data_IF_257581670652
#
_entry.id   IF_257581670652
#
_cell.length_a   1.000
_cell.length_b   1.000
_cell.length_c   1.000
_cell.angle_alpha   90.00
_cell.angle_beta   90.00
_cell.angle_gamma   90.00
#
_symmetry.space_group_name_H-M   'P 1'
#
loop_
_entity.id
_entity.type
_entity.pdbx_description
1 polymer ?
#
# COMPACT_ATOMS: atom_id res chain seq x y z
N UNK A 1 -31.54 -16.60 -3.52
CA UNK A 1 -31.10 -16.40 -2.50
C UNK A 1 -29.32 -16.15 -2.98
N UNK A 2 -28.57 -15.49 -2.80
CA UNK A 2 -26.99 -15.80 -3.79
C UNK A 2 -26.29 -16.34 -2.72
N UNK A 3 -25.43 -17.47 -3.12
CA UNK A 3 -24.72 -18.09 -2.64
C UNK A 3 -23.38 -17.59 -2.00
N UNK A 4 -22.74 -17.80 -0.94
CA UNK A 4 -21.44 -17.29 -0.60
C UNK A 4 -20.16 -17.71 -1.51
N UNK A 5 -20.52 -19.08 -2.87
CA UNK A 5 -19.51 -19.39 -3.56
C UNK A 5 -19.32 -18.11 -4.68
N UNK A 6 -20.17 -17.40 -4.99
CA UNK A 6 -20.12 -16.42 -6.16
C UNK A 6 -19.55 -15.33 -5.44
N UNK A 7 -19.44 -14.67 -4.28
CA UNK A 7 -18.56 -14.04 -3.86
C UNK A 7 -17.25 -14.21 -3.64
N UNK A 8 -17.32 -15.32 -3.18
CA UNK A 8 -16.15 -15.83 -2.84
C UNK A 8 -15.03 -16.00 -4.26
N UNK A 9 -15.65 -16.40 -5.42
CA UNK A 9 -15.27 -16.46 -6.97
C UNK A 9 -14.81 -15.38 -7.42
N UNK A 10 -15.89 -14.02 -7.37
CA UNK A 10 -15.67 -12.73 -7.32
C UNK A 10 -14.32 -12.03 -6.89
N UNK A 11 -14.29 -12.19 -5.65
CA UNK A 11 -12.89 -11.74 -4.64
C UNK A 11 -11.72 -12.10 -5.01
N UNK A 12 -11.57 -13.39 -5.67
CA UNK A 12 -10.48 -14.35 -5.94
C UNK A 12 -10.01 -13.69 -7.57
N UNK A 13 -11.40 -13.15 -8.72
CA UNK A 13 -11.04 -13.05 -9.64
C UNK A 13 -10.40 -11.26 -9.70
N UNK A 14 -10.67 -10.80 -8.62
CA UNK A 14 -10.18 -9.20 -8.78
C UNK A 14 -8.73 -9.17 -8.31
N UNK A 15 -8.45 -9.93 -7.53
CA UNK A 15 -7.05 -9.71 -6.57
C UNK A 15 -5.71 -9.42 -7.32
N UNK A 16 -5.90 -9.53 -8.26
CA UNK A 16 -4.63 -9.07 -9.27
C UNK A 16 -4.61 -7.84 -9.59
N UNK A 17 -5.93 -6.69 -9.43
CA UNK A 17 -6.20 -5.61 -9.75
C UNK A 17 -5.45 -4.50 -8.95
N UNK A 18 -5.51 -3.19 -9.55
CA UNK A 18 -4.74 -2.40 -8.86
C UNK A 18 -6.01 -2.08 -7.80
N UNK A 19 -5.77 -1.34 -6.64
CA UNK A 19 -6.33 -0.83 -5.23
C UNK A 19 -7.79 -0.14 -6.14
N UNK A 20 -7.54 0.73 -7.06
CA UNK A 20 -9.09 1.66 -7.37
C UNK A 20 -9.86 0.72 -8.19
N UNK A 21 -9.26 -0.40 -9.41
CA UNK A 21 -10.36 -0.93 -9.67
C UNK A 21 -11.24 -2.21 -8.88
N UNK A 22 -10.02 -2.64 -7.61
CA UNK A 22 -11.02 -3.29 -7.22
C UNK A 22 -11.72 -2.53 -5.94
N UNK A 23 -11.66 -1.49 -5.99
CA UNK A 23 -12.41 -0.73 -5.38
C UNK A 23 -14.33 -0.32 -6.33
N UNK A 24 -13.52 0.18 -7.48
CA UNK A 24 -14.94 0.62 -8.66
C UNK A 24 -15.21 -1.02 -8.65
N UNK A 25 -15.06 -2.23 -8.84
CA UNK A 25 -15.65 -3.22 -9.20
C UNK A 25 -16.46 -3.81 -8.00
N UNK A 26 -15.61 -3.25 -6.87
CA UNK A 26 -16.85 -3.94 -5.35
C UNK A 26 -18.01 -2.58 -5.02
N UNK A 27 -17.73 -1.71 -5.55
CA UNK A 27 -18.23 0.10 -5.43
C UNK A 27 -19.96 -0.98 -6.72
N UNK A 28 -19.36 -1.76 -7.82
CA UNK A 28 -20.08 -1.77 -9.12
C UNK A 28 -21.20 -3.22 -8.59
N UNK A 29 -20.36 -4.48 -8.21
CA UNK A 29 -20.81 -5.25 -7.35
C UNK A 29 -22.45 -5.06 -6.06
N UNK A 30 -21.90 -4.21 -5.27
CA UNK A 30 -22.48 -3.49 -4.24
C UNK A 30 -23.67 -2.86 -4.79
N UNK A 31 -23.54 -1.94 -6.28
CA UNK A 31 -25.05 -1.30 -6.58
C UNK A 31 -25.44 -2.44 -7.11
N UNK A 32 -25.41 -3.41 -8.17
CA UNK A 32 -26.22 -4.53 -8.53
C UNK A 32 -26.85 -5.53 -7.53
N UNK A 33 -26.21 -5.68 -6.52
CA UNK A 33 -26.38 -6.37 -5.47
C UNK A 33 -26.65 -5.86 -3.62
N UNK A 34 -27.22 -5.19 -3.45
CA UNK A 34 -27.38 -4.25 -2.34
C UNK A 34 -26.89 -5.11 -1.26
N UNK A 35 -27.41 -6.52 -1.07
CA UNK A 35 -27.82 -7.64 -0.20
C UNK A 35 -25.74 -7.70 0.54
N UNK A 36 -24.86 -7.83 -0.80
CA UNK A 36 -23.52 -7.89 -0.29
C UNK A 36 -22.87 -6.65 0.34
N UNK A 37 -23.17 -5.41 0.51
CA UNK A 37 -22.94 -4.61 0.97
C UNK A 37 -22.09 -5.04 2.48
N UNK A 38 -23.00 -5.72 3.07
CA UNK A 38 -21.95 -6.22 4.61
C UNK A 38 -20.81 -7.09 4.22
N UNK A 39 -21.11 -7.82 3.45
CA UNK A 39 -19.72 -8.93 2.91
C UNK A 39 -18.54 -8.32 2.26
N UNK A 40 -18.62 -7.16 2.00
CA UNK A 40 -18.30 -6.26 1.00
C UNK A 40 -17.31 -5.04 1.47
N UNK A 41 -18.39 -4.55 2.29
CA UNK A 41 -17.54 -3.70 3.35
C UNK A 41 -17.97 -2.20 2.71
N UNK A 42 -18.95 -2.27 1.46
CA UNK A 42 -18.76 -0.70 0.18
C UNK A 42 -20.13 -0.42 0.21
N UNK A 43 -20.38 0.71 -0.36
CA UNK A 43 -21.84 1.35 -1.18
C UNK A 43 -21.59 2.79 -1.48
N UNK A 44 -22.14 2.86 -2.53
CA UNK A 44 -22.36 4.37 -3.02
C UNK A 44 -23.82 4.62 -2.35
N UNK A 45 -23.78 6.08 -1.71
CA UNK A 45 -24.91 6.67 -0.99
C UNK A 45 -25.29 7.95 -2.58
N UNK A 46 -24.15 8.54 -3.06
CA UNK A 46 -24.37 9.23 -4.31
C UNK A 46 -23.47 9.07 -5.25
N UNK A 47 -23.52 9.65 -6.30
CA UNK A 47 -22.74 9.39 -7.30
C UNK A 47 -21.07 9.87 -6.97
N UNK A 48 -20.44 10.90 -6.00
CA UNK A 48 -19.52 11.03 -5.69
C UNK A 48 -19.35 10.47 -4.26
N UNK A 49 -20.39 9.96 -3.20
CA UNK A 49 -20.09 9.67 -1.80
C UNK A 49 -20.38 8.42 -2.04
N UNK A 50 -19.20 7.48 -1.52
CA UNK A 50 -19.56 5.68 -0.98
C UNK A 50 -19.04 5.93 0.58
N UNK A 51 -19.74 4.93 0.87
CA UNK A 51 -19.20 4.60 2.95
C UNK A 51 -18.26 3.28 2.21
N UNK A 52 -17.32 2.99 3.28
CA UNK A 52 -16.62 2.21 3.48
C UNK A 52 -16.73 1.47 5.11
N UNK A 53 -16.52 0.43 5.40
CA UNK A 53 -15.95 -0.37 6.38
C UNK A 53 -15.05 -0.75 6.15
N UNK A 54 -13.44 -0.48 6.25
CA UNK A 54 -12.67 -0.22 5.92
C UNK A 54 -12.16 -1.97 6.72
N UNK A 55 -12.56 -2.51 7.88
CA UNK A 55 -12.03 -3.98 8.20
C UNK A 55 -12.60 -4.56 7.56
N UNK A 56 -13.93 -4.86 7.21
CA UNK A 56 -14.61 -5.62 6.11
C UNK A 56 -13.96 -5.78 4.54
N UNK A 57 -14.35 -4.35 4.16
CA UNK A 57 -13.40 -4.34 2.51
C UNK A 57 -12.01 -4.43 2.89
N UNK A 58 -10.93 -4.41 3.43
CA UNK A 58 -9.90 -4.88 3.90
C UNK A 58 -9.68 -6.78 3.42
N UNK A 59 -10.54 -7.37 4.42
CA UNK A 59 -10.82 -8.61 4.79
C UNK A 59 -11.20 -9.52 3.00
N UNK A 60 -12.26 -8.68 3.01
CA UNK A 60 -12.97 -8.59 1.27
C UNK A 60 -11.84 -9.27 0.18
N UNK A 61 -10.80 -8.21 0.14
CA UNK A 61 -9.71 -7.88 -0.51
C UNK A 61 -8.61 -8.63 -0.54
N UNK A 62 -8.64 -9.47 0.60
CA UNK A 62 -7.42 -9.71 1.09
C UNK A 62 -6.42 -9.51 1.32
N UNK A 63 -6.78 -8.05 1.80
CA UNK A 63 -5.60 -6.79 2.37
C UNK A 63 -5.47 -6.49 4.06
N UNK A 64 -4.73 -5.61 4.19
CA UNK A 64 -4.24 -5.41 5.98
C UNK A 64 -5.20 -3.94 5.48
N UNK A 65 -6.35 -3.59 6.48
CA UNK A 65 -6.87 -2.21 6.39
C UNK A 65 -5.63 -0.96 6.58
N UNK A 66 -4.46 -1.17 7.66
CA UNK A 66 -3.42 0.41 7.21
C UNK A 66 -3.17 0.24 5.98
N UNK A 67 -2.80 -0.93 5.13
CA UNK A 67 -2.80 -0.69 3.86
C UNK A 67 -3.93 -0.11 2.56
N UNK A 68 -5.18 -0.53 3.29
CA UNK A 68 -6.72 -0.01 2.22
C UNK A 68 -6.16 1.81 3.43
N UNK A 69 -6.40 2.18 3.94
CA UNK A 69 -6.51 3.51 4.56
C UNK A 69 -5.16 4.16 3.73
N UNK A 70 -4.24 3.52 3.67
CA UNK A 70 -2.91 3.85 2.92
C UNK A 70 -3.60 4.65 1.40
N UNK A 71 -4.21 3.74 0.76
CA UNK A 71 -4.54 3.73 -0.52
C UNK A 71 -5.64 4.71 -0.53
N UNK A 72 -6.42 4.23 -0.03
CA UNK A 72 -7.30 5.66 0.52
C UNK A 72 -6.91 6.86 0.00
N UNK A 73 -6.15 7.46 1.02
CA UNK A 73 -5.01 9.01 1.03
C UNK A 73 -4.02 8.93 -0.38
N UNK A 74 -3.34 7.88 -0.19
CA UNK A 74 -2.66 7.69 -1.40
C UNK A 74 -3.54 8.46 -2.84
N UNK A 75 -4.79 7.75 -3.11
CA UNK A 75 -5.37 7.85 -4.06
C UNK A 75 -6.46 9.30 -3.88
N UNK A 76 -6.21 10.24 -2.94
CA UNK A 76 -7.18 11.10 -2.89
C UNK A 76 -8.53 11.08 -2.38
N UNK A 77 -8.55 10.10 -1.89
CA UNK A 77 -9.97 9.56 -0.97
C UNK A 77 -10.00 10.36 0.24
N UNK A 78 -10.71 11.16 0.59
CA UNK A 78 -11.17 11.89 2.10
C UNK A 78 -12.25 11.04 2.59
N UNK A 79 -11.80 10.98 4.12
CA UNK A 79 -12.76 10.61 5.06
C UNK A 79 -13.57 12.10 5.34
N UNK A 80 -14.83 12.30 4.96
CA UNK A 80 -16.09 12.94 5.05
C UNK A 80 -16.39 12.62 6.70
N UNK A 81 -16.74 11.30 7.18
CA UNK A 81 -17.44 11.34 8.63
C UNK A 81 -17.52 10.22 8.97
N UNK A 82 -18.05 9.78 9.92
CA UNK A 82 -18.32 8.37 10.43
C UNK A 82 -20.01 8.54 9.73
N UNK A 83 -20.56 7.00 9.84
CA UNK A 83 -21.95 7.09 9.09
C UNK A 83 -22.68 6.95 10.70
N UNK A 84 -23.94 7.34 10.69
CA UNK A 84 -24.62 6.16 12.09
C UNK A 84 -26.09 6.23 11.33
N UNK A 85 -26.17 4.60 10.99
CA UNK A 85 -27.34 3.84 10.40
C UNK A 85 -27.45 2.50 11.34
N UNK A 86 -28.54 1.97 11.55
CA UNK A 86 -29.05 1.16 11.73
C UNK A 86 -29.20 -0.06 10.64
N UNK A 87 -28.86 0.09 9.40
CA UNK A 87 -29.23 -1.49 8.12
C UNK A 87 -27.70 -1.48 8.50
N UNK A 88 -26.53 -1.28 8.99
CA UNK A 88 -25.38 -2.18 8.90
C UNK A 88 -24.96 -3.03 10.28
N UNK A 89 -24.81 -3.33 10.52
CA UNK A 89 -24.58 -4.90 11.36
C UNK A 89 -23.13 -4.03 12.33
N UNK A 90 -22.30 -3.66 11.42
CA UNK A 90 -21.53 -2.68 12.46
C UNK A 90 -21.57 -1.14 12.42
N UNK A 91 -22.53 -0.88 12.88
CA UNK A 91 -22.44 1.00 12.86
C UNK A 91 -21.79 1.91 13.10
N UNK A 92 -20.26 1.38 13.99
CA UNK A 92 -19.81 2.04 14.32
C UNK A 92 -18.01 2.14 13.70
N UNK A 93 -17.96 1.58 12.44
CA UNK A 93 -17.05 1.78 11.65
C UNK A 93 -17.10 2.14 10.40
N UNK A 94 -18.50 2.41 10.14
CA UNK A 94 -19.08 2.53 8.64
C UNK A 94 -18.75 4.13 8.64
N UNK A 95 -17.45 4.68 7.41
CA UNK A 95 -17.18 5.82 7.49
C UNK A 95 -17.64 6.34 5.77
N UNK A 96 -18.22 7.54 5.36
CA UNK A 96 -18.20 8.51 4.50
C UNK A 96 -17.34 8.71 3.90
N UNK A 97 -16.42 8.47 2.74
CA UNK A 97 -15.83 8.93 1.91
C UNK A 97 -16.28 9.12 0.55
N UNK A 98 -15.13 10.22 0.21
CA UNK A 98 -15.33 11.17 -1.36
C UNK A 98 -13.93 11.12 -1.71
N UNK A 99 -13.68 11.51 -3.74
CA UNK A 99 -12.59 11.85 -3.79
C UNK A 99 -12.31 13.15 -4.41
N UNK A 100 -11.39 14.05 -3.59
CA UNK A 100 -11.13 15.46 -3.71
C UNK A 100 -11.13 16.28 -4.82
N UNK A 101 -10.50 15.49 -6.17
CA UNK A 101 -10.57 16.05 -7.21
C UNK A 101 -11.92 15.78 -8.07
N UNK A 102 -13.26 14.70 -7.41
CA UNK A 102 -14.15 13.98 -8.32
C UNK A 102 -14.10 13.29 -9.28
N UNK A 103 -12.43 13.22 -9.38
CA UNK A 103 -12.59 11.96 -10.56
C UNK A 103 -12.60 10.59 -10.24
N UNK A 104 -13.44 10.48 -9.10
CA UNK A 104 -13.62 9.03 -8.66
C UNK A 104 -15.20 8.85 -8.20
N UNK A 105 -16.06 8.84 -9.19
CA UNK A 105 -17.52 8.64 -9.36
C UNK A 105 -18.70 7.71 -9.76
N UNK A 106 -19.32 7.11 -9.18
CA UNK A 106 -20.24 6.28 -10.06
C UNK A 106 -20.12 5.64 -11.50
N UNK A 107 -20.50 6.71 -11.98
CA UNK A 107 -20.26 6.63 -13.60
C UNK A 107 -18.95 6.34 -13.99
N UNK A 108 -17.51 7.16 -13.12
CA UNK A 108 -16.68 6.99 -13.91
C UNK A 108 -16.02 5.78 -14.45
N UNK A 109 -15.90 5.84 -16.04
CA UNK A 109 -15.46 4.14 -16.24
C UNK A 109 -13.85 3.90 -16.14
N UNK A 110 -14.34 2.72 -15.83
CA UNK A 110 -13.08 1.61 -15.67
C UNK A 110 -11.83 2.02 -16.41
N UNK A 111 -11.65 2.29 -17.10
CA UNK A 111 -10.57 2.96 -17.89
C UNK A 111 -10.19 4.08 -17.98
N UNK A 112 -11.79 5.38 -17.47
CA UNK A 112 -10.85 6.43 -16.92
C UNK A 112 -10.50 6.38 -15.82
N UNK A 113 -10.22 5.80 -14.51
CA UNK A 113 -10.41 4.76 -13.31
C UNK A 113 -8.78 4.89 -13.21
N UNK A 114 -8.31 3.62 -14.49
CA UNK A 114 -7.10 3.13 -14.80
C UNK A 114 -6.28 4.32 -15.24
N UNK A 115 -6.50 5.31 -16.69
CA UNK A 115 -5.78 6.17 -17.28
C UNK A 115 -5.78 7.16 -15.65
N UNK A 116 -6.60 7.94 -14.73
CA UNK A 116 -6.48 8.84 -14.06
C UNK A 116 -5.46 8.26 -13.03
N UNK A 117 -5.34 7.20 -12.79
CA UNK A 117 -4.26 6.79 -11.37
C UNK A 117 -2.76 6.43 -12.15
N UNK A 118 -2.67 5.72 -13.46
CA UNK A 118 -1.25 5.53 -14.31
C UNK A 118 -0.65 6.67 -13.80
N UNK A 119 -1.12 7.89 -14.06
CA UNK A 119 -0.12 9.59 -13.82
C UNK A 119 0.09 9.48 -13.03
N UNK A 120 -0.26 9.55 -11.62
CA UNK A 120 0.68 10.03 -10.38
C UNK A 120 1.81 9.44 -10.31
N UNK A 121 2.35 8.34 -10.73
CA UNK A 121 3.05 7.84 -10.78
C UNK A 121 4.40 8.18 -11.34
N UNK A 122 4.80 8.76 -12.32
CA UNK A 122 5.41 9.44 -14.10
C UNK A 122 6.07 10.36 -13.07
N UNK A 123 4.99 11.87 -12.29
CA UNK A 123 5.54 13.03 -12.12
C UNK A 123 6.15 12.71 -10.66
N UNK A 124 5.78 11.90 -9.79
CA UNK A 124 6.74 11.54 -8.23
C UNK A 124 8.15 10.93 -8.60
N UNK A 125 7.89 10.21 -9.73
CA UNK A 125 9.33 9.20 -10.09
C UNK A 125 9.91 10.51 -10.55
N UNK A 126 9.73 11.00 -11.81
CA UNK A 126 10.61 12.20 -12.63
C UNK A 126 10.98 13.48 -11.38
N UNK A 127 10.12 13.55 -10.41
CA UNK A 127 10.65 14.44 -9.16
C UNK A 127 11.71 14.06 -8.22
N UNK A 128 11.64 12.77 -7.98
CA UNK A 128 13.02 12.06 -7.44
C UNK A 128 13.86 11.74 -8.18
N UNK A 129 13.72 11.48 -9.36
CA UNK A 129 14.92 11.57 -10.37
C UNK A 129 15.69 12.99 -10.73
N UNK A 130 14.92 14.05 -10.62
CA UNK A 130 15.59 15.01 -10.54
C UNK A 130 15.99 15.90 -9.71
N UNK A 131 15.70 15.45 -8.19
CA UNK A 131 16.53 15.72 -6.88
C UNK A 131 17.86 15.24 -7.06
N UNK A 132 17.46 13.35 -7.34
CA UNK A 132 19.19 12.72 -7.67
C UNK A 132 19.99 13.11 -8.03
N UNK A 133 19.54 13.74 -9.49
CA UNK A 133 20.67 14.56 -10.40
C UNK A 133 21.34 15.64 -9.93
N UNK A 134 19.91 16.93 -9.40
CA UNK A 134 20.27 17.98 -8.70
C UNK A 134 21.58 17.60 -7.55
N UNK A 135 21.50 16.76 -6.90
CA UNK A 135 22.60 16.82 -5.82
C UNK A 135 23.45 16.09 -6.19
N UNK A 136 23.60 15.10 -7.08
CA UNK A 136 24.53 14.57 -7.61
C UNK A 136 25.51 15.86 -8.58
N UNK A 137 24.85 16.41 -9.00
CA UNK A 137 25.76 17.97 -9.89
C UNK A 137 26.20 19.04 -8.65
N UNK A 138 25.58 18.90 -7.42
CA UNK A 138 26.22 19.65 -6.42
C UNK A 138 27.62 18.94 -6.01
N UNK A 139 27.38 17.54 -6.01
CA UNK A 139 28.52 16.82 -4.97
C UNK A 139 29.87 17.03 -6.17
N UNK A 140 29.49 17.09 -7.60
CA UNK A 140 30.59 17.22 -8.43
C UNK A 140 31.22 18.75 -9.09
N UNK A 141 30.42 19.57 -8.08
CA UNK A 141 31.04 20.91 -8.01
C UNK A 141 31.69 21.57 -7.23
N UNK A 142 31.95 20.47 -6.15
CA UNK A 142 32.98 20.93 -4.75
C UNK A 142 33.79 20.12 -4.19
N UNK A 143 34.67 19.55 -5.24
CA UNK A 143 35.86 18.76 -4.89
C UNK A 143 37.38 20.00 -4.84
N UNK A 144 37.04 21.29 -4.66
CA UNK A 144 38.08 22.42 -4.58
C UNK A 144 37.87 22.79 -3.29
N UNK A 145 37.57 22.04 -2.24
CA UNK A 145 38.09 22.79 -0.46
C UNK A 145 38.54 21.79 0.49
N UNK A 146 38.65 20.28 -0.56
CA UNK A 146 38.91 19.21 0.77
C UNK A 146 40.45 18.88 0.92
N UNK A 147 41.43 19.90 0.36
CA UNK A 147 43.15 19.89 -0.04
C UNK A 147 44.04 20.31 0.83
N UNK A 148 43.39 20.90 2.12
CA UNK A 148 44.02 21.52 3.05
C UNK A 148 43.89 20.83 4.73
N UNK A 149 43.28 18.96 4.79
CA UNK A 149 43.34 18.22 5.75
C UNK A 149 44.40 17.38 5.60
N UNK A 150 45.89 17.75 5.37
CA UNK A 150 46.83 16.20 5.61
C UNK A 150 47.08 16.22 7.03
N UNK A 151 46.11 15.25 7.80
CA UNK A 151 46.41 15.27 9.19
C UNK A 151 47.20 14.17 8.98
N UNK A 152 48.52 14.70 9.67
CA UNK A 152 49.20 13.49 9.85
C UNK A 152 49.26 12.59 10.77
N UNK A 153 48.81 11.45 10.72
CA UNK A 153 48.36 10.25 11.69
C UNK A 153 49.42 9.75 11.58
N UNK A 154 50.30 9.48 12.81
CA UNK A 154 51.66 8.51 12.47
C UNK A 154 50.90 6.90 13.09
N UNK A 155 51.18 6.07 12.48
CA UNK A 155 50.26 5.25 11.77
C UNK A 155 51.29 3.99 13.77
N UNK A 156 52.24 4.26 14.24
CA UNK A 156 52.80 3.75 15.10
C UNK A 156 52.59 3.44 16.36
N UNK A 157 51.36 4.37 16.76
CA UNK A 157 50.65 4.01 17.61
C UNK A 157 49.37 3.61 18.16
N UNK A 158 49.00 2.63 16.79
CA UNK A 158 47.49 1.95 17.13
C UNK A 158 48.00 0.00 17.60
N UNK A 159 47.92 0.27 18.36
CA UNK A 159 48.44 -1.00 19.18
C UNK A 159 46.36 -1.81 18.92
N UNK A 160 46.18 -2.31 18.03
CA UNK A 160 45.02 -2.87 18.12
C UNK A 160 45.12 -4.36 18.76
N UNK A 161 44.18 -4.74 19.09
CA UNK A 161 43.81 -5.53 20.10
C UNK A 161 43.88 -7.11 19.25
N UNK A 162 44.42 -8.24 18.89
CA UNK A 162 44.55 -9.25 17.92
C UNK A 162 42.81 -9.81 18.97
N UNK A 163 41.88 -9.96 17.89
CA UNK A 163 40.28 -10.26 18.20
C UNK A 163 40.45 -11.87 17.48
N UNK A 164 41.03 -13.16 17.76
CA UNK A 164 40.73 -14.01 17.39
C UNK A 164 39.46 -14.44 17.28
N UNK A 165 38.64 -13.98 16.03
CA UNK A 165 37.10 -14.85 15.97
C UNK A 165 37.09 -16.72 15.62
N UNK A 166 36.83 -17.60 16.64
CA UNK A 166 36.40 -18.76 16.16
C UNK A 166 35.53 -18.80 15.19
N UNK A 167 35.39 -19.30 14.05
CA UNK A 167 34.37 -19.05 13.23
C UNK A 167 33.62 -20.26 13.72
N UNK A 168 33.80 -21.33 14.82
CA UNK A 168 33.24 -22.51 14.78
C UNK A 168 31.69 -22.36 15.28
N UNK A 169 31.42 -21.01 15.94
CA UNK A 169 30.28 -20.62 16.40
C UNK A 169 28.90 -20.09 15.85
N UNK A 170 29.29 -20.17 14.53
CA UNK A 170 28.17 -19.42 13.37
C UNK A 170 27.61 -20.62 12.53
N UNK A 171 28.05 -21.78 12.81
CA UNK A 171 27.39 -22.98 12.08
C UNK A 171 26.09 -23.88 12.51
N UNK A 172 26.27 -23.96 13.79
CA UNK A 172 25.35 -24.68 14.10
C UNK A 172 23.70 -24.95 13.97
N UNK A 173 23.20 -23.62 13.70
CA UNK A 173 21.96 -23.06 13.46
C UNK A 173 21.10 -22.91 11.84
N UNK A 174 21.97 -23.56 10.64
CA UNK A 174 21.08 -23.45 9.48
C UNK A 174 20.78 -24.85 9.45
N UNK A 175 20.93 -26.03 10.21
CA UNK A 175 20.80 -27.40 9.80
C UNK A 175 19.42 -27.65 10.36
N UNK A 176 18.66 -27.05 10.87
CA UNK A 176 16.82 -27.31 11.63
C UNK A 176 16.00 -26.73 11.33
N UNK A 177 16.02 -26.22 10.17
CA UNK A 177 14.66 -25.12 9.31
C UNK A 177 14.63 -26.37 7.87
N UNK A 178 15.80 -27.33 7.77
CA UNK A 178 15.32 -27.95 6.16
C UNK A 178 14.70 -28.92 5.94
N UNK A 179 14.15 -29.87 7.16
CA UNK A 179 13.46 -30.77 7.82
C UNK A 179 11.99 -30.85 8.14
N UNK A 180 11.72 -30.11 8.01
CA UNK A 180 10.11 -30.07 8.76
C UNK A 180 9.12 -29.81 7.54
N UNK A 181 9.09 -29.77 5.79
CA UNK A 181 9.02 -29.80 4.70
C UNK A 181 8.78 -31.25 4.03
N UNK A 182 9.26 -32.03 4.70
CA UNK A 182 8.76 -33.11 3.70
C UNK A 182 8.40 -34.64 4.80
N UNK A 183 7.40 -34.13 5.32
CA UNK A 183 6.72 -35.66 5.90
C UNK A 183 4.85 -35.76 6.05
N UNK A 184 4.80 -36.73 4.89
CA UNK A 184 3.01 -37.09 4.84
C UNK A 184 2.49 -37.07 6.44
#
# INVERSE_FOLDING_TARGET
MICNHDLKSFAESIKQLSFPEKLQMCLELTTKMPPATNQVGLKWITDTIFIANVKIFARFIKSISNTVNYNFRHHLIKRLGRVTSTEYDDTMHWNQYTHDLSLFNRFSNQQQAKTQLKWFNSTRLNEMKNKVKQETVKAQIEPEKQENLKLNINIDDLELPMVEYRIEDYLGDIHSILNDEYSC
#
